data_IF_927805078858
#
_entry.id   IF_927805078858
#
_cell.length_a   1.000
_cell.length_b   1.000
_cell.length_c   1.000
_cell.angle_alpha   90.00
_cell.angle_beta   90.00
_cell.angle_gamma   90.00
#
_symmetry.space_group_name_H-M   'P 1'
#
loop_
_entity.id
_entity.type
_entity.pdbx_description
1 polymer ?
#
# COMPACT_ATOMS: atom_id res chain seq x y z
N UNK A 1 3.92 -11.39 -5.03
CA UNK A 1 3.59 -10.01 -5.17
C UNK A 1 2.09 -9.68 -4.53
N UNK A 2 2.02 -8.79 -3.49
CA UNK A 2 0.70 -8.36 -2.97
C UNK A 2 0.39 -6.79 -3.35
N UNK A 3 -0.34 -6.69 -2.98
CA UNK A 3 -0.92 -5.41 -3.20
C UNK A 3 -1.98 -4.75 -1.97
N UNK A 4 -2.01 -3.67 -1.97
CA UNK A 4 -2.91 -3.18 -0.82
C UNK A 4 -3.12 -1.51 -0.84
N UNK A 5 -4.67 -1.26 -0.65
CA UNK A 5 -4.74 -0.17 -0.64
C UNK A 5 -5.10 0.16 0.88
N UNK A 6 -4.48 1.74 1.04
CA UNK A 6 -5.07 2.36 2.75
C UNK A 6 -5.96 3.06 3.20
N UNK A 7 -6.75 2.91 3.80
CA UNK A 7 -8.11 3.49 3.81
C UNK A 7 -8.40 4.78 4.83
N UNK A 8 -7.50 4.45 5.98
CA UNK A 8 -7.01 5.86 7.13
C UNK A 8 -6.46 6.98 6.17
N UNK A 9 -7.64 7.95 7.02
CA UNK A 9 -7.63 9.27 6.59
C UNK A 9 -6.58 10.01 6.42
N UNK A 10 -5.19 9.73 7.09
CA UNK A 10 -3.57 9.89 6.41
C UNK A 10 -3.29 9.81 5.51
N UNK A 11 -3.44 8.27 5.31
CA UNK A 11 -2.75 7.99 3.90
C UNK A 11 -3.57 6.80 2.88
N UNK A 12 -5.21 7.88 3.09
CA UNK A 12 -6.11 7.05 2.07
C UNK A 12 -5.70 7.47 0.55
N UNK A 13 -5.95 6.01 -0.14
CA UNK A 13 -5.16 5.77 -1.36
C UNK A 13 -3.85 5.35 -1.69
N UNK A 14 -2.99 5.62 -0.51
CA UNK A 14 -1.46 5.05 -0.33
C UNK A 14 -1.61 3.40 -1.20
N UNK A 15 -0.93 3.21 -2.18
CA UNK A 15 -0.83 1.71 -2.46
C UNK A 15 0.48 1.62 -1.94
N UNK A 16 0.89 0.24 -1.39
CA UNK A 16 1.43 -0.59 -1.06
C UNK A 16 1.56 -1.66 -1.64
N UNK A 17 3.07 -2.00 -2.15
CA UNK A 17 3.18 -3.94 -2.14
C UNK A 17 4.42 -4.36 -1.66
N UNK A 18 3.98 -5.63 -1.25
CA UNK A 18 4.87 -6.69 -0.86
C UNK A 18 5.23 -7.62 -1.21
N UNK A 19 6.36 -8.18 -1.08
CA UNK A 19 6.78 -9.61 -1.15
C UNK A 19 7.94 -9.94 -0.09
N UNK A 20 7.61 -11.46 0.62
CA UNK A 20 8.38 -11.63 1.78
C UNK A 20 8.56 -10.32 2.63
N UNK A 21 9.52 -9.91 2.86
CA UNK A 21 10.61 -9.08 3.68
C UNK A 21 10.15 -7.65 3.01
N UNK A 22 10.38 -7.49 1.51
CA UNK A 22 9.94 -5.92 1.13
C UNK A 22 8.63 -5.89 0.84
N UNK A 23 8.67 -3.92 1.32
CA UNK A 23 7.29 -3.44 1.53
C UNK A 23 7.74 -2.36 1.30
N UNK A 24 7.17 -1.82 0.07
CA UNK A 24 7.34 -0.49 -0.89
C UNK A 24 5.93 0.21 -1.30
N UNK A 25 6.05 1.54 -0.67
CA UNK A 25 4.75 2.23 -0.95
C UNK A 25 5.24 2.98 -2.20
N UNK A 26 4.06 3.21 -3.20
CA UNK A 26 4.00 4.46 -4.16
C UNK A 26 3.86 5.80 -3.51
N UNK A 27 4.98 6.50 -4.24
CA UNK A 27 5.40 7.90 -3.99
C UNK A 27 5.02 8.49 -5.40
N UNK A 28 3.57 9.53 -5.99
CA UNK A 28 3.52 9.78 -6.98
C UNK A 28 5.08 10.85 -7.50
N UNK A 29 6.10 10.91 -8.45
CA UNK A 29 7.17 11.34 -8.69
C UNK A 29 8.01 10.43 -8.14
N UNK A 30 8.32 9.56 -7.35
CA UNK A 30 9.36 8.87 -7.04
C UNK A 30 9.51 7.79 -7.20
N UNK A 31 8.56 7.08 -7.51
CA UNK A 31 8.15 5.78 -8.12
C UNK A 31 7.75 4.99 -6.04
N UNK A 32 8.27 3.69 -6.43
CA UNK A 32 8.11 3.04 -5.35
C UNK A 32 9.43 2.54 -4.59
N UNK A 33 8.99 3.52 -3.11
CA UNK A 33 9.90 3.35 -1.82
C UNK A 33 9.55 2.53 -0.85
N UNK A 34 10.75 1.91 -0.61
CA UNK A 34 10.93 1.19 1.00
C UNK A 34 10.17 1.35 1.85
N UNK A 35 8.96 0.86 2.72
CA UNK A 35 8.31 1.47 3.71
C UNK A 35 8.08 0.28 4.37
N UNK A 36 7.95 0.43 5.97
CA UNK A 36 7.48 -0.69 6.89
C UNK A 36 5.62 -0.45 6.82
N UNK A 37 5.12 1.00 6.81
CA UNK A 37 3.66 1.24 6.65
C UNK A 37 2.92 0.60 6.91
N UNK A 38 2.99 -0.88 5.95
CA UNK A 38 1.92 -1.90 5.94
C UNK A 38 1.84 -2.80 7.51
N UNK A 39 3.26 -2.71 8.61
CA UNK A 39 3.49 -3.54 9.49
C UNK A 39 2.32 -2.47 10.82
N UNK A 40 1.97 -1.05 10.58
CA UNK A 40 1.20 -0.78 11.22
C UNK A 40 -0.77 -0.95 11.36
N UNK A 41 -0.87 -1.48 9.68
CA UNK A 41 -1.74 -2.26 9.60
C UNK A 41 -2.53 -3.33 9.61
N UNK A 42 -0.92 -4.00 9.93
CA UNK A 42 -1.35 -5.71 10.19
C UNK A 42 -1.19 -6.00 11.86
N UNK A 43 -1.19 -5.09 12.67
CA UNK A 43 -0.77 -5.13 13.95
C UNK A 43 -1.88 -4.48 14.96
N UNK A 44 -2.31 -5.76 15.49
CA UNK A 44 -3.74 -5.74 15.91
C UNK A 44 -3.89 -4.32 17.18
N UNK A 45 -3.42 -4.14 18.18
CA UNK A 45 -2.73 -2.74 18.78
C UNK A 45 -2.57 -1.49 17.88
N UNK A 46 -2.81 -1.43 16.59
CA UNK A 46 -2.45 -0.02 16.07
C UNK A 46 -3.82 0.33 16.06
N UNK A 47 -3.95 1.62 16.03
CA UNK A 47 -5.23 2.46 15.44
C UNK A 47 -5.67 2.41 13.94
N UNK A 48 -4.47 1.53 13.12
CA UNK A 48 -4.96 1.59 11.70
C UNK A 48 -4.85 0.37 11.58
N UNK A 49 -5.46 -0.89 12.58
CA UNK A 49 -5.61 -2.19 12.19
C UNK A 49 -6.24 -2.51 11.61
N UNK A 50 -6.05 -3.08 10.31
CA UNK A 50 -7.50 -3.98 9.39
C UNK A 50 -7.94 -2.57 8.29
N UNK A 51 -7.14 -1.57 8.78
CA UNK A 51 -7.47 -0.18 7.58
C UNK A 51 -6.68 -0.32 6.22
N UNK A 52 -6.78 -1.18 5.79
CA UNK A 52 -6.59 -1.65 4.47
C UNK A 52 -7.47 -2.91 3.65
N UNK A 53 -7.30 -2.78 2.30
CA UNK A 53 -8.06 -3.86 1.53
C UNK A 53 -6.60 -4.58 0.93
N UNK A 54 -6.86 -5.88 0.29
CA UNK A 54 -6.09 -6.43 -0.52
C UNK A 54 -6.37 -6.36 -2.04
N UNK A 55 -5.63 -5.55 -2.61
CA UNK A 55 -5.97 -5.24 -4.39
C UNK A 55 -5.48 -5.96 -5.33
N UNK A 56 -5.64 -6.52 -6.86
CA UNK A 56 -5.16 -6.87 -7.90
C UNK A 56 -4.38 -5.75 -8.49
N UNK A 57 -3.03 -6.55 -8.82
CA UNK A 57 -1.97 -5.67 -9.39
C UNK A 57 -2.82 -4.66 -10.81
N UNK A 58 -4.14 -4.88 -11.18
CA UNK A 58 -4.30 -4.24 -12.32
C UNK A 58 -4.86 -2.68 -11.72
N UNK A 59 -5.62 -3.32 -10.03
CA UNK A 59 -6.05 -2.03 -9.61
C UNK A 59 -5.36 -0.98 -9.32
N UNK A 60 -4.09 -1.97 -8.65
CA UNK A 60 -2.80 -1.23 -8.08
C UNK A 60 -2.10 -0.20 -9.45
N UNK A 61 -2.02 -0.81 -10.55
CA UNK A 61 -1.45 -0.43 -11.62
C UNK A 61 -2.29 1.05 -12.10
N UNK A 62 -3.63 1.14 -11.76
CA UNK A 62 -4.84 1.87 -12.60
C UNK A 62 -4.71 3.05 -11.10
N UNK A 63 -4.62 2.89 -10.09
CA UNK A 63 -3.92 3.72 -8.82
C UNK A 63 -3.04 4.62 -8.82
N UNK A 64 -1.60 4.27 -9.31
CA UNK A 64 -0.27 4.97 -9.61
C UNK A 64 -0.26 5.44 -11.32
N UNK A 65 -1.32 4.99 -11.94
CA UNK A 65 -0.97 5.85 -13.10
C UNK A 65 -0.35 5.21 -14.49
N UNK A 66 -0.04 3.78 -14.11
CA UNK A 66 0.58 2.43 -14.85
C UNK A 66 -0.45 1.94 -16.14
N UNK A 67 -1.49 2.70 -17.02
CA UNK A 67 -1.82 2.87 -18.40
C UNK A 67 -1.85 3.95 -18.93
N UNK A 68 -0.98 4.08 -19.89
CA UNK A 68 -1.02 4.80 -20.57
C UNK A 68 -1.84 3.77 -22.25
#
# INVERSE_FOLDING_TARGET
MKYYRLLDPKNINTIVRAQGRSQQQYIKGKGWIESGILLDYQWPDSDTYDRYEEITELEALKHVGGIS
#
